data_IF_768701359504
#
_entry.id   IF_768701359504
#
_cell.length_a   1.000
_cell.length_b   1.000
_cell.length_c   1.000
_cell.angle_alpha   90.00
_cell.angle_beta   90.00
_cell.angle_gamma   90.00
#
_symmetry.space_group_name_H-M   'P 1'
#
loop_
_entity.id
_entity.type
_entity.pdbx_description
1 polymer ?
#
# COMPACT_ATOMS: atom_id res chain seq x y z
N UNK A 1 11.14 33.45 -35.95
CA UNK A 1 11.89 34.26 -34.90
C UNK A 1 11.92 33.24 -34.25
N UNK A 2 13.46 32.61 -34.13
CA UNK A 2 14.84 33.86 -33.61
C UNK A 2 14.52 34.12 -32.35
N UNK A 3 14.71 33.84 -31.12
CA UNK A 3 15.00 34.13 -29.67
C UNK A 3 16.51 32.78 -28.99
N UNK A 4 17.64 32.38 -29.54
CA UNK A 4 18.38 33.57 -28.78
C UNK A 4 18.10 32.96 -27.25
N UNK A 5 19.00 32.20 -26.73
CA UNK A 5 20.73 31.83 -26.41
C UNK A 5 20.78 32.96 -24.78
N UNK A 6 20.82 32.15 -23.81
CA UNK A 6 21.32 33.17 -22.69
C UNK A 6 21.59 31.97 -22.00
N UNK A 7 22.89 30.84 -21.68
CA UNK A 7 24.24 31.69 -20.76
C UNK A 7 24.11 30.86 -19.68
N UNK A 8 24.81 29.92 -19.36
CA UNK A 8 26.27 29.66 -18.66
C UNK A 8 25.90 29.92 -16.95
N UNK A 9 26.34 28.21 -16.42
CA UNK A 9 27.61 28.27 -15.45
C UNK A 9 26.96 28.24 -14.33
N UNK A 10 27.57 27.32 -13.49
CA UNK A 10 28.58 26.32 -13.17
C UNK A 10 29.37 25.50 -12.89
N UNK A 11 30.15 24.51 -12.50
CA UNK A 11 31.01 23.48 -12.07
C UNK A 11 30.78 23.92 -10.41
N UNK A 12 30.51 22.91 -9.53
CA UNK A 12 30.76 23.12 -7.92
C UNK A 12 30.98 21.54 -8.00
N UNK A 13 32.59 21.21 -7.92
CA UNK A 13 32.94 20.37 -7.21
C UNK A 13 33.47 20.16 -5.78
N UNK A 14 33.18 19.43 -4.94
CA UNK A 14 32.68 19.32 -3.10
C UNK A 14 33.35 17.65 -3.07
N UNK A 15 34.43 17.11 -3.14
CA UNK A 15 34.73 15.91 -2.47
C UNK A 15 35.13 16.16 -0.87
N UNK A 16 34.66 15.63 -0.55
CA UNK A 16 35.43 15.70 1.41
C UNK A 16 35.25 13.96 1.56
N UNK A 17 36.13 13.62 1.53
CA UNK A 17 36.33 12.00 2.57
C UNK A 17 36.68 12.62 3.95
N UNK A 18 35.89 11.78 5.14
CA UNK A 18 35.93 12.55 6.05
C UNK A 18 35.58 11.29 7.42
N UNK A 19 36.17 10.18 8.15
CA UNK A 19 35.67 9.51 9.21
C UNK A 19 35.80 10.20 10.63
N UNK A 20 34.75 10.87 11.51
CA UNK A 20 34.40 9.81 12.58
C UNK A 20 34.74 10.86 13.35
N UNK A 21 34.04 11.24 15.22
CA UNK A 21 32.80 11.99 15.80
C UNK A 21 33.43 12.97 17.01
N UNK A 22 32.35 13.08 17.17
CA UNK A 22 32.40 13.07 18.63
C UNK A 22 30.56 13.08 19.18
N UNK A 23 30.21 12.83 20.24
CA UNK A 23 28.79 12.84 20.78
C UNK A 23 28.38 14.15 21.10
N UNK A 24 27.33 14.75 21.50
CA UNK A 24 26.86 15.15 22.75
C UNK A 24 25.54 15.85 22.35
N UNK A 25 23.94 15.73 22.06
CA UNK A 25 22.65 16.26 22.63
C UNK A 25 22.61 17.78 22.63
N UNK A 26 22.36 18.22 21.14
CA UNK A 26 21.64 19.40 21.22
C UNK A 26 19.82 18.71 20.68
N UNK A 27 18.77 19.48 21.31
CA UNK A 27 17.22 19.46 20.98
C UNK A 27 17.00 19.84 19.56
N UNK A 28 16.71 19.11 18.74
CA UNK A 28 15.53 19.74 17.79
C UNK A 28 14.21 18.62 17.80
N UNK A 29 13.33 19.19 18.60
CA UNK A 29 11.87 19.17 18.04
C UNK A 29 11.72 19.29 16.79
N UNK A 30 12.06 18.68 15.57
CA UNK A 30 11.46 18.32 13.79
C UNK A 30 11.05 16.75 14.12
N UNK A 31 9.67 16.84 14.72
CA UNK A 31 8.92 16.22 13.78
C UNK A 31 9.46 15.39 12.13
N UNK A 32 9.84 14.53 11.85
CA UNK A 32 8.91 13.56 11.25
C UNK A 32 9.59 12.60 11.44
N UNK A 33 9.15 11.91 12.12
CA UNK A 33 8.96 10.08 12.37
C UNK A 33 8.30 10.30 10.66
N UNK A 34 9.53 9.38 10.35
CA UNK A 34 9.17 8.40 9.10
C UNK A 34 7.85 7.56 9.52
N UNK A 35 6.86 8.07 9.32
CA UNK A 35 5.78 7.21 9.66
C UNK A 35 5.46 6.69 7.90
N UNK A 36 5.75 5.52 7.87
CA UNK A 36 5.67 4.38 6.99
C UNK A 36 3.92 4.64 6.35
N UNK A 37 4.02 6.06 5.56
CA UNK A 37 2.81 6.01 4.92
C UNK A 37 2.91 4.47 3.89
N UNK A 38 2.26 3.62 4.29
CA UNK A 38 2.28 2.57 3.96
C UNK A 38 0.66 2.52 3.19
N UNK A 39 1.11 3.07 1.37
CA UNK A 39 0.06 3.33 0.35
C UNK A 39 -0.52 1.53 0.42
N UNK A 40 -1.56 1.02 0.89
CA UNK A 40 -2.42 -0.01 1.67
C UNK A 40 -2.68 -0.79 0.07
N UNK A 41 -2.52 -1.91 0.18
CA UNK A 41 -3.37 -2.49 -1.48
C UNK A 41 -4.16 -2.79 -0.87
N UNK A 42 -5.22 -1.98 -2.09
CA UNK A 42 -6.59 -2.30 -2.41
C UNK A 42 -6.96 -3.13 -3.32
N UNK A 43 -8.00 -4.03 -3.10
CA UNK A 43 -8.53 -5.21 -3.77
C UNK A 43 -9.98 -4.82 -4.33
N UNK A 44 -10.27 -4.89 -5.36
CA UNK A 44 -11.07 -4.89 -6.34
C UNK A 44 -12.36 -5.88 -5.57
N UNK A 45 -13.10 -5.08 -4.80
CA UNK A 45 -14.47 -5.67 -4.27
C UNK A 45 -15.61 -6.30 -5.22
N UNK A 46 -15.28 -6.41 -6.48
CA UNK A 46 -16.16 -6.64 -7.52
C UNK A 46 -15.13 -8.13 -8.36
N UNK A 47 -14.02 -7.86 -8.86
CA UNK A 47 -13.49 -9.09 -9.52
C UNK A 47 -11.81 -9.65 -8.41
N UNK A 48 -11.93 -9.08 -7.33
CA UNK A 48 -10.66 -9.62 -6.18
C UNK A 48 -9.24 -9.29 -6.53
N UNK A 49 -9.11 -9.02 -7.75
CA UNK A 49 -7.94 -8.49 -8.03
C UNK A 49 -7.57 -6.52 -7.50
N UNK A 50 -6.06 -6.57 -7.56
CA UNK A 50 -5.73 -5.53 -7.01
C UNK A 50 -6.38 -3.96 -7.77
N UNK A 51 -6.60 -3.59 -7.45
CA UNK A 51 -7.43 -2.12 -8.14
C UNK A 51 -6.58 -1.16 -8.13
N UNK A 52 -6.98 -0.81 -9.78
CA UNK A 52 -6.38 -0.10 -10.97
C UNK A 52 -5.32 -0.45 -11.31
N UNK A 53 -5.12 -2.08 -11.02
CA UNK A 53 -4.32 -2.84 -12.06
C UNK A 53 -4.16 -3.38 -13.29
N UNK A 54 -3.66 -3.51 -14.98
CA UNK A 54 -4.38 -3.63 -15.68
C UNK A 54 -5.49 -4.91 -15.78
N UNK A 55 -5.35 -5.97 -14.91
CA UNK A 55 -6.18 -7.56 -14.26
C UNK A 55 -7.11 -6.66 -13.62
N UNK A 56 -7.53 -5.70 -13.03
CA UNK A 56 -8.56 -5.08 -11.95
C UNK A 56 -10.14 -5.08 -13.48
N UNK A 57 -11.00 -6.11 -13.17
CA UNK A 57 -12.20 -5.71 -14.06
C UNK A 57 -11.91 -6.32 -15.55
N UNK A 58 -11.02 -6.89 -15.83
CA UNK A 58 -10.70 -7.20 -17.03
C UNK A 58 -11.34 -8.24 -17.64
N UNK A 59 -12.56 -8.46 -18.59
CA UNK A 59 -13.21 -9.07 -19.00
C UNK A 59 -13.21 -10.29 -19.78
N UNK A 60 -11.53 -10.51 -20.12
CA UNK A 60 -11.22 -11.83 -20.51
C UNK A 60 -10.15 -12.91 -19.81
N UNK A 61 -10.59 -12.34 -18.41
CA UNK A 61 -9.75 -13.16 -16.84
C UNK A 61 -11.05 -14.21 -16.61
N UNK A 62 -11.05 -15.40 -16.99
CA UNK A 62 -11.62 -16.14 -16.74
C UNK A 62 -12.29 -16.15 -14.57
N UNK A 63 -13.66 -16.05 -14.34
CA UNK A 63 -13.37 -15.95 -12.91
C UNK A 63 -13.76 -17.56 -12.47
N UNK A 64 -13.78 -18.09 -10.98
CA UNK A 64 -13.74 -18.26 -10.04
C UNK A 64 -15.37 -19.15 -10.10
N UNK A 65 -16.38 -20.01 -9.27
CA UNK A 65 -17.74 -20.25 -8.82
C UNK A 65 -17.95 -19.40 -8.22
N UNK A 66 -17.40 -18.69 -7.25
CA UNK A 66 -17.08 -17.80 -6.23
C UNK A 66 -17.91 -15.93 -6.86
N UNK A 67 -17.49 -16.30 -8.24
CA UNK A 67 -18.16 -14.67 -9.07
C UNK A 67 -16.27 -13.86 -9.07
N UNK A 68 -15.33 -13.88 -8.33
CA UNK A 68 -14.28 -13.22 -8.80
C UNK A 68 -12.66 -14.06 -9.89
N UNK A 69 -12.03 -13.23 -10.33
CA UNK A 69 -11.25 -13.67 -11.19
C UNK A 69 -10.84 -14.49 -10.72
N UNK A 70 -9.92 -15.80 -11.25
CA UNK A 70 -9.27 -16.69 -11.07
C UNK A 70 -7.82 -16.61 -10.72
N UNK A 71 -7.61 -16.42 -9.76
CA UNK A 71 -6.50 -16.23 -9.33
C UNK A 71 -6.09 -14.94 -8.63
N UNK A 72 -6.94 -14.46 -8.41
CA UNK A 72 -7.08 -13.28 -8.23
C UNK A 72 -7.32 -13.36 -6.31
N UNK A 73 -6.87 -12.35 -5.53
CA UNK A 73 -6.35 -12.46 -4.01
C UNK A 73 -7.53 -12.73 -2.94
N UNK A 74 -9.01 -12.28 -3.77
CA UNK A 74 -10.57 -12.85 -3.11
C UNK A 74 -10.73 -14.31 -3.91
N UNK A 75 -10.40 -14.46 -4.60
CA UNK A 75 -11.00 -15.87 -5.51
C UNK A 75 -11.51 -17.23 -4.45
N UNK A 76 -12.24 -17.61 -4.00
CA UNK A 76 -13.15 -18.24 -3.07
C UNK A 76 -12.33 -18.12 -1.64
N UNK A 77 -12.04 -16.95 -1.34
CA UNK A 77 -11.69 -16.43 -0.05
C UNK A 77 -13.66 -16.29 0.88
N UNK A 78 -14.32 -16.20 0.35
CA UNK A 78 -15.58 -15.71 0.74
C UNK A 78 -15.73 -14.80 1.50
N UNK A 79 -15.21 -13.40 1.06
CA UNK A 79 -15.01 -12.07 1.97
C UNK A 79 -16.29 -11.70 1.89
N UNK A 80 -16.83 -11.49 3.00
CA UNK A 80 -18.42 -10.18 2.88
C UNK A 80 -17.57 -9.04 3.23
N UNK A 81 -17.92 -8.60 1.27
CA UNK A 81 -17.64 -7.42 1.29
C UNK A 81 -18.80 -6.48 0.46
N UNK A 82 -19.70 -7.02 0.26
CA UNK A 82 -20.82 -6.68 -1.02
C UNK A 82 -19.84 -5.46 -1.58
N UNK A 83 -19.25 -6.09 -2.56
CA UNK A 83 -18.76 -5.19 -3.76
C UNK A 83 -17.46 -3.89 -3.51
N UNK A 84 -17.72 -3.59 -2.16
CA UNK A 84 -17.03 -2.63 -1.67
C UNK A 84 -15.39 -3.62 -1.81
N UNK A 85 -14.52 -2.07 -1.76
CA UNK A 85 -13.53 -2.60 -2.23
C UNK A 85 -12.55 -3.17 -0.58
N UNK A 86 -11.66 -3.89 -0.62
CA UNK A 86 -11.15 -4.39 0.85
C UNK A 86 -9.43 -4.32 0.56
N UNK A 87 -8.96 -3.42 1.59
CA UNK A 87 -7.30 -3.94 1.79
C UNK A 87 -7.24 -4.65 2.17
N UNK A 88 -5.83 -5.28 1.54
CA UNK A 88 -5.22 -6.55 1.41
C UNK A 88 -4.68 -6.66 3.19
N UNK A 89 -3.58 -5.72 3.16
CA UNK A 89 -2.80 -5.36 4.73
C UNK A 89 -3.64 -5.36 6.21
N UNK A 90 -4.89 -5.18 6.06
CA UNK A 90 -5.81 -4.70 7.72
C UNK A 90 -7.19 -5.79 6.95
N UNK A 91 -7.42 -5.92 6.04
CA UNK A 91 -9.06 -6.59 5.72
C UNK A 91 -10.01 -6.19 5.90
N UNK A 92 -10.18 -4.40 6.19
CA UNK A 92 -10.98 -3.54 6.39
C UNK A 92 -11.86 -3.25 5.04
N UNK A 93 -12.71 -3.44 4.63
CA UNK A 93 -13.32 -2.81 3.54
C UNK A 93 -13.16 -1.19 3.70
N UNK A 94 -12.93 -0.61 2.46
CA UNK A 94 -12.64 1.18 1.92
C UNK A 94 -13.13 1.17 0.77
N UNK A 95 -13.13 2.59 0.61
CA UNK A 95 -13.81 3.34 -0.52
C UNK A 95 -12.66 4.23 -1.15
N UNK A 96 -12.25 3.16 -1.96
CA UNK A 96 -10.22 3.97 -2.56
C UNK A 96 -9.44 3.65 -1.71
N UNK A 97 -8.59 5.38 -1.33
CA UNK A 97 -6.92 5.27 -0.88
C UNK A 97 -7.68 4.70 0.73
N UNK A 98 -6.58 3.99 1.41
CA UNK A 98 -6.93 3.32 2.58
C UNK A 98 -5.75 3.87 3.35
N UNK A 99 -5.13 3.75 5.01
CA UNK A 99 -4.53 3.90 5.76
C UNK A 99 -4.30 2.93 6.57
N UNK A 100 -3.73 1.77 7.10
CA UNK A 100 -4.38 0.68 7.84
C UNK A 100 -3.56 1.77 9.36
N UNK A 101 -4.79 1.04 9.79
CA UNK A 101 -4.95 1.73 11.26
C UNK A 101 -4.08 0.81 12.42
N UNK A 102 -2.94 1.25 12.67
CA UNK A 102 -1.97 0.88 13.78
C UNK A 102 -2.34 0.18 15.20
N UNK A 103 -3.40 1.10 15.59
CA UNK A 103 -4.07 1.06 16.88
C UNK A 103 -5.18 0.05 17.10
N UNK A 104 -6.32 -0.55 15.53
CA UNK A 104 -6.82 -1.44 15.50
C UNK A 104 -6.67 -2.53 16.02
N UNK A 105 -7.45 -3.24 17.11
CA UNK A 105 -7.33 -4.87 17.39
C UNK A 105 -7.15 -5.84 16.52
N UNK A 106 -5.86 -6.70 16.17
CA UNK A 106 -5.76 -7.75 15.34
C UNK A 106 -6.41 -8.86 15.49
N UNK A 107 -6.24 -9.61 14.84
CA UNK A 107 -6.96 -11.18 14.88
C UNK A 107 -5.46 -11.46 15.13
N UNK A 108 -5.62 -12.46 16.37
CA UNK A 108 -4.36 -13.45 16.40
C UNK A 108 -4.28 -14.60 15.65
N UNK A 109 -4.89 -14.91 14.90
CA UNK A 109 -4.30 -15.93 14.22
C UNK A 109 -4.52 -15.59 12.39
N UNK A 110 -4.74 -14.27 11.93
CA UNK A 110 -4.57 -13.81 10.65
C UNK A 110 -3.68 -12.65 10.92
N UNK A 111 -3.38 -11.57 11.50
CA UNK A 111 -2.62 -10.68 11.91
C UNK A 111 -3.08 -9.45 10.95
N UNK A 112 -4.47 -9.73 11.06
CA UNK A 112 -5.52 -8.64 9.91
C UNK A 112 -6.23 -8.15 11.08
N UNK A 113 -6.83 -6.76 10.66
CA UNK A 113 -7.55 -6.24 11.62
C UNK A 113 -8.85 -7.23 11.67
N UNK A 114 -9.11 -7.11 13.68
CA UNK A 114 -10.54 -8.38 14.33
C UNK A 114 -11.58 -8.20 13.90
N UNK A 115 -12.36 -8.82 13.19
CA UNK A 115 -13.71 -8.67 12.74
C UNK A 115 -13.64 -7.89 11.36
N UNK A 116 -12.86 -7.70 10.65
CA UNK A 116 -12.41 -7.15 9.65
C UNK A 116 -13.37 -7.95 8.50
N UNK A 117 -13.82 -7.54 7.00
CA UNK A 117 -14.17 -8.82 6.17
C UNK A 117 -13.21 -9.59 5.59
N UNK A 118 -11.97 -9.38 5.84
CA UNK A 118 -11.35 -9.92 5.25
C UNK A 118 -10.22 -10.89 6.98
N UNK A 119 -10.49 -10.91 7.40
CA UNK A 119 -10.62 -11.80 9.17
C UNK A 119 -10.41 -13.00 8.58
N UNK A 120 -9.38 -13.16 8.81
CA UNK A 120 -9.43 -14.97 8.21
C UNK A 120 -9.88 -15.68 6.70
N UNK A 121 -10.20 -14.70 6.20
CA UNK A 121 -10.01 -14.67 5.10
C UNK A 121 -9.04 -14.43 3.84
N UNK A 122 -8.41 -13.09 4.22
CA UNK A 122 -7.59 -12.88 3.40
C UNK A 122 -5.66 -13.34 4.08
N UNK A 123 -5.97 -12.97 5.28
CA UNK A 123 -4.55 -13.19 5.84
C UNK A 123 -4.31 -15.05 5.80
N UNK A 124 -3.02 -15.39 4.95
CA UNK A 124 -2.66 -16.46 5.40
C UNK A 124 -1.64 -16.47 6.86
N UNK A 125 -2.64 -17.13 7.70
CA UNK A 125 -1.69 -17.31 9.06
C UNK A 125 -0.83 -18.68 8.53
N UNK A 126 0.56 -17.90 7.94
CA UNK A 126 2.09 -18.87 8.11
C UNK A 126 2.32 -18.89 9.57
#
# INVERSE_FOLDING_TARGET
>A
MKNVVALLAMLGFAVFAGCNPPAESGGDANTTTAEVSATSTILCGTCGEVKGSDACCDDSVASCDCGFHKGSALCCKHVENNGQDVCADCGQTVDGAHTCSTDAEKCAECGLVKDSAGCCKLGEAS
#
